data_IF_565134738936
#
_entry.id   IF_565134738936
#
_cell.length_a   1.000
_cell.length_b   1.000
_cell.length_c   1.000
_cell.angle_alpha   90.00
_cell.angle_beta   90.00
_cell.angle_gamma   90.00
#
_symmetry.space_group_name_H-M   'P 1'
#
loop_
_entity.id
_entity.type
_entity.pdbx_description
1 polymer ?
#
# COMPACT_ATOMS: atom_id res chain seq x y z
N UNK A 1 3.81 10.65 0.55
CA UNK A 1 2.71 10.72 1.24
C UNK A 1 2.84 10.31 3.28
N UNK A 2 2.61 11.58 3.82
CA UNK A 2 2.76 11.08 5.20
C UNK A 2 1.36 10.93 6.25
N UNK A 3 1.84 10.02 7.29
CA UNK A 3 0.98 10.06 7.95
C UNK A 3 1.53 10.29 9.58
N UNK A 4 0.50 11.22 10.10
CA UNK A 4 1.27 11.94 11.37
C UNK A 4 1.28 10.97 12.53
N UNK A 5 2.18 11.07 13.24
CA UNK A 5 2.12 10.57 14.67
C UNK A 5 0.99 10.19 15.41
N UNK A 6 0.15 9.33 16.00
CA UNK A 6 -1.23 8.99 16.20
C UNK A 6 -2.42 8.88 15.31
N UNK A 7 -1.83 9.41 13.83
CA UNK A 7 -2.80 9.22 12.82
C UNK A 7 -3.63 7.54 12.44
N UNK A 8 -4.78 7.30 11.66
CA UNK A 8 -5.19 6.52 10.84
C UNK A 8 -5.94 6.96 9.96
N UNK A 9 -5.92 6.29 9.12
CA UNK A 9 -6.65 6.25 7.28
C UNK A 9 -7.74 4.92 7.63
N UNK A 10 -8.94 5.08 7.53
CA UNK A 10 -9.82 4.21 7.64
C UNK A 10 -9.69 3.20 6.53
N UNK A 11 -10.46 2.30 6.50
CA UNK A 11 -10.57 0.98 5.98
C UNK A 11 -11.55 1.96 4.68
N UNK A 12 -10.63 1.66 3.22
CA UNK A 12 -10.77 2.55 2.13
C UNK A 12 -10.63 1.79 0.83
N UNK A 13 -10.81 2.21 0.18
CA UNK A 13 -10.44 1.39 -1.54
C UNK A 13 -10.07 2.76 -2.05
N UNK A 14 -8.54 2.58 -3.00
CA UNK A 14 -8.68 4.15 -4.09
C UNK A 14 -9.67 3.49 -4.97
N UNK A 15 -10.94 4.41 -5.07
CA UNK A 15 -11.31 4.30 -6.36
C UNK A 15 -10.87 5.18 -7.42
N UNK A 16 -9.61 5.64 -7.75
CA UNK A 16 -9.02 6.77 -8.70
C UNK A 16 -9.40 6.13 -10.06
N UNK A 17 -9.42 5.07 -10.72
CA UNK A 17 -9.55 4.94 -12.22
C UNK A 17 -9.20 3.28 -12.36
N UNK A 18 -10.10 2.85 -13.30
CA UNK A 18 -10.52 1.27 -13.94
C UNK A 18 -8.92 1.00 -13.74
N UNK A 19 -7.91 2.05 -15.12
CA UNK A 19 -6.62 1.65 -15.35
C UNK A 19 -5.49 1.27 -14.04
N UNK A 20 -5.77 1.63 -12.76
CA UNK A 20 -4.74 0.91 -11.69
C UNK A 20 -4.83 -0.91 -11.84
N UNK A 21 -4.05 -1.19 -11.62
CA UNK A 21 -3.24 -2.65 -11.44
C UNK A 21 -2.38 -3.15 -11.73
N UNK A 22 -2.07 -4.59 -11.78
CA UNK A 22 -0.77 -5.26 -11.98
C UNK A 22 -1.24 -5.66 -13.71
N UNK A 23 -2.09 -5.49 -14.03
CA UNK A 23 -2.36 -6.14 -15.82
C UNK A 23 -1.50 -5.31 -16.88
N UNK A 24 -1.49 -5.47 -18.01
CA UNK A 24 -0.82 -4.63 -18.86
C UNK A 24 -1.31 -3.94 -19.16
N UNK A 25 -0.59 -2.76 -19.48
CA UNK A 25 -1.54 -0.73 -19.82
C UNK A 25 -1.96 -0.05 -18.70
N UNK A 26 -1.83 -1.18 -17.23
CA UNK A 26 -2.59 -0.21 -16.23
C UNK A 26 -1.34 0.07 -15.37
N UNK A 27 -1.76 1.28 -14.45
CA UNK A 27 -1.30 1.79 -13.87
C UNK A 27 -0.98 0.68 -12.19
N UNK A 28 0.51 0.37 -12.15
CA UNK A 28 0.52 -0.08 -10.86
C UNK A 28 1.17 0.73 -9.44
N UNK A 29 0.76 0.48 -8.68
CA UNK A 29 1.26 1.54 -7.23
C UNK A 29 2.09 1.01 -6.55
N UNK A 30 3.20 1.72 -6.46
CA UNK A 30 4.89 1.32 -5.41
C UNK A 30 4.54 1.93 -4.33
N UNK A 31 5.01 1.30 -2.83
CA UNK A 31 5.00 2.24 -2.05
C UNK A 31 6.49 1.75 -1.77
N UNK A 32 7.41 2.94 -0.72
CA UNK A 32 8.70 2.94 -0.92
C UNK A 32 8.45 3.75 0.75
N UNK A 33 9.26 2.73 1.61
CA UNK A 33 8.97 3.12 2.95
C UNK A 33 10.06 3.75 3.07
N UNK A 34 9.68 5.25 3.29
CA UNK A 34 10.94 6.10 3.68
C UNK A 34 11.77 6.61 5.75
N UNK A 35 10.53 6.46 6.13
CA UNK A 35 10.03 6.55 7.52
C UNK A 35 9.07 5.75 7.98
N UNK A 36 9.73 4.29 8.63
CA UNK A 36 7.92 3.73 9.14
C UNK A 36 9.23 3.21 10.73
N UNK A 37 8.05 2.66 11.61
CA UNK A 37 8.56 1.48 12.67
C UNK A 37 7.53 1.10 13.04
N UNK A 38 7.69 -0.19 13.58
CA UNK A 38 7.02 -1.49 14.40
C UNK A 38 5.18 -0.96 14.75
N UNK A 39 5.00 0.07 14.99
CA UNK A 39 4.12 0.74 15.22
C UNK A 39 3.00 0.79 13.89
N UNK A 40 3.39 1.11 13.25
CA UNK A 40 3.02 1.23 11.71
C UNK A 40 2.70 0.16 11.29
N UNK A 41 0.72 0.01 11.15
CA UNK A 41 0.49 -1.02 10.20
C UNK A 41 -0.11 -0.76 8.90
N UNK A 42 0.21 -1.51 7.80
CA UNK A 42 -0.74 -1.89 7.03
C UNK A 42 -1.66 -2.61 7.11
N UNK A 43 -2.82 -2.60 6.91
CA UNK A 43 -4.06 -3.66 7.08
C UNK A 43 -4.65 -3.83 5.66
N UNK A 44 -4.62 -5.03 5.12
CA UNK A 44 -5.78 -5.32 3.79
C UNK A 44 -6.80 -6.60 4.47
N UNK A 45 -8.07 -6.15 3.38
CA UNK A 45 -9.14 -7.08 3.64
C UNK A 45 -8.97 -7.81 2.23
N UNK A 46 -8.54 -8.99 1.70
CA UNK A 46 -8.77 -9.56 0.47
C UNK A 46 -9.77 -9.98 0.36
N UNK A 47 -10.74 -10.55 0.84
CA UNK A 47 -12.51 -10.90 0.70
C UNK A 47 -12.94 -9.92 0.91
N UNK A 48 -12.78 -8.23 1.26
CA UNK A 48 -13.61 -7.26 1.29
C UNK A 48 -13.85 -7.04 2.76
N UNK A 49 -14.20 -5.88 3.31
CA UNK A 49 -13.81 -4.88 4.74
C UNK A 49 -14.92 -5.49 5.74
N UNK A 50 -15.47 -6.91 5.34
CA UNK A 50 -16.40 -7.24 6.51
C UNK A 50 -15.58 -8.73 6.61
N UNK A 51 -14.34 -9.26 5.53
CA UNK A 51 -13.86 -10.28 5.54
C UNK A 51 -12.51 -9.94 6.68
N UNK A 52 -11.81 -11.28 6.38
CA UNK A 52 -10.51 -11.30 7.65
C UNK A 52 -9.15 -10.21 7.12
N UNK A 53 -8.95 -9.50 8.18
CA UNK A 53 -8.26 -8.67 8.28
C UNK A 53 -6.65 -9.14 8.34
N UNK A 54 -6.13 -8.60 7.42
CA UNK A 54 -4.26 -9.46 7.51
C UNK A 54 -3.49 -8.27 7.66
N UNK A 55 -2.30 -7.69 9.05
CA UNK A 55 -1.62 -7.38 9.32
C UNK A 55 -0.39 -7.30 8.43
N UNK A 56 0.12 -6.00 8.39
CA UNK A 56 1.99 -5.87 7.39
C UNK A 56 2.47 -5.01 8.22
N UNK A 57 3.53 -5.10 8.26
CA UNK A 57 4.50 -3.67 8.60
C UNK A 57 5.42 -3.77 7.18
N UNK A 58 5.26 -2.99 6.30
CA UNK A 58 5.99 -2.63 5.30
C UNK A 58 7.72 -1.90 5.89
N UNK A 59 8.32 -2.58 5.53
CA UNK A 59 9.51 -2.01 5.90
C UNK A 59 10.45 -1.34 5.44
N UNK A 60 11.46 0.05 6.25
CA UNK A 60 12.19 0.44 5.17
C UNK A 60 12.94 0.03 4.85
N UNK A 61 13.59 0.49 3.28
CA UNK A 61 14.76 -0.19 2.57
C UNK A 61 14.35 -1.55 1.46
N UNK A 62 12.87 -1.45 1.31
CA UNK A 62 12.21 -2.60 0.69
C UNK A 62 11.00 -1.87 -0.12
N UNK A 63 10.43 -2.15 -1.55
CA UNK A 63 9.59 -1.60 -2.20
C UNK A 63 8.59 -2.62 -2.05
N UNK A 64 7.04 -2.06 -2.21
CA UNK A 64 6.16 -3.09 -2.30
C UNK A 64 4.84 -2.37 -3.22
N UNK A 65 4.58 -3.75 -4.03
CA UNK A 65 3.40 -3.17 -4.82
C UNK A 65 2.10 -3.30 -3.68
N UNK A 66 1.10 -2.63 -4.26
CA UNK A 66 0.34 -2.47 -3.11
C UNK A 66 -1.15 -2.76 -4.24
N UNK A 67 -2.13 -3.91 -4.09
CA UNK A 67 -3.39 -3.55 -4.79
C UNK A 67 -4.25 -2.65 -4.34
N UNK A 68 -4.47 -1.15 -4.56
CA UNK A 68 -5.08 -0.04 -4.43
C UNK A 68 -6.77 -0.58 -3.93
N UNK A 69 -6.71 -0.96 -5.05
CA UNK A 69 -8.17 -1.66 -5.44
C UNK A 69 -9.05 -2.34 -3.85
N UNK A 70 -8.13 -3.02 -3.50
CA UNK A 70 -8.30 -4.12 -2.84
C UNK A 70 -9.13 -2.72 -0.86
N UNK A 71 -9.28 -3.19 -0.39
CA UNK A 71 -9.62 -2.61 1.03
C UNK A 71 -8.43 -2.56 1.85
N UNK A 72 -8.15 -1.19 2.53
CA UNK A 72 -6.85 -1.58 3.38
C UNK A 72 -7.05 -0.07 3.89
N UNK A 73 -6.23 0.10 4.77
CA UNK A 73 -6.04 0.94 5.94
C UNK A 73 -4.82 0.94 6.53
N UNK A 74 -3.98 2.40 7.26
CA UNK A 74 -3.06 2.41 7.58
C UNK A 74 -3.42 2.97 8.87
N UNK A 75 -2.60 2.51 10.20
CA UNK A 75 -2.30 2.90 11.41
C UNK A 75 -0.95 3.28 12.02
N UNK A 76 -0.40 4.53 12.17
CA UNK A 76 0.71 4.65 13.42
C UNK A 76 0.37 5.03 14.12
N UNK A 77 0.46 4.20 15.09
CA UNK A 77 0.23 4.21 16.67
C UNK A 77 1.62 4.18 17.04
N UNK A 78 2.57 5.39 16.91
CA UNK A 78 3.51 5.59 17.35
C UNK A 78 3.43 7.55 17.52
N UNK A 79 4.86 7.62 17.86
CA UNK A 79 5.42 9.12 18.22
C UNK A 79 6.05 9.77 17.06
N UNK A 80 5.83 9.14 15.99
CA UNK A 80 7.03 9.74 15.21
C UNK A 80 6.16 9.50 13.45
N UNK A 81 6.42 10.63 12.80
CA UNK A 81 5.67 10.38 11.57
C UNK A 81 5.84 9.48 10.99
N UNK A 82 4.85 8.35 10.09
CA UNK A 82 4.93 7.52 8.98
C UNK A 82 4.80 8.15 7.60
N UNK A 83 6.24 8.36 6.55
CA UNK A 83 6.67 8.65 5.73
C UNK A 83 6.60 7.64 4.31
N UNK A 84 6.21 7.55 3.29
CA UNK A 84 6.15 6.30 2.33
C UNK A 84 6.37 7.60 1.03
N UNK A 85 7.00 7.23 0.17
CA UNK A 85 7.14 7.57 -1.35
C UNK A 85 6.31 6.90 -2.14
N UNK A 86 5.39 7.48 -2.57
CA UNK A 86 4.40 6.80 -4.12
C UNK A 86 4.53 6.62 -5.29
N UNK A 87 4.99 5.69 -6.05
CA UNK A 87 5.30 5.94 -7.26
C UNK A 87 4.43 5.61 -7.97
N UNK A 88 3.56 5.74 -8.98
CA UNK A 88 2.61 5.11 -9.91
C UNK A 88 3.57 4.98 -11.40
N UNK A 89 3.56 3.40 -11.67
CA UNK A 89 4.28 3.30 -12.91
C UNK A 89 3.09 2.54 -13.88
N UNK A 90 3.51 2.68 -15.16
CA UNK A 90 2.87 1.96 -16.16
C UNK A 90 3.38 0.19 -15.94
N UNK A 91 2.03 -0.23 -15.90
CA UNK A 91 2.47 -2.06 -15.61
C UNK A 91 3.06 -2.50 -17.33
N UNK A 92 4.08 -3.10 -16.77
CA UNK A 92 4.37 -3.81 -18.44
C UNK A 92 5.06 -5.27 -18.16
N UNK A 93 5.38 -6.24 -18.80
CA UNK A 93 5.88 -7.60 -19.21
C UNK A 93 7.06 -7.28 -17.76
N UNK A 94 8.22 -6.58 -17.70
CA UNK A 94 9.01 -6.61 -16.75
C UNK A 94 8.63 -6.12 -15.91
N UNK A 95 8.06 -5.67 -15.06
CA UNK A 95 7.36 -5.09 -14.02
C UNK A 95 6.48 -6.57 -13.33
N UNK A 96 5.36 -6.78 -14.28
CA UNK A 96 4.91 -7.76 -13.66
C UNK A 96 5.58 -8.97 -13.36
N UNK A 97 6.50 -9.66 -14.34
CA UNK A 97 8.15 -10.16 -14.06
C UNK A 97 8.39 -10.13 -12.47
N UNK A 98 8.80 -8.52 -12.00
CA UNK A 98 9.40 -8.58 -11.10
C UNK A 98 8.70 -8.58 -9.59
N UNK A 99 7.29 -8.15 -10.07
CA UNK A 99 6.32 -8.33 -8.90
C UNK A 99 6.18 -9.70 -8.58
N UNK A 100 5.61 -10.53 -9.61
CA UNK A 100 5.37 -12.02 -9.57
C UNK A 100 5.47 -13.01 -9.55
N UNK A 101 6.88 -12.87 -9.97
CA UNK A 101 7.79 -13.64 -9.82
C UNK A 101 7.89 -13.93 -11.32
#
# INVERSE_FOLDING_TARGET
AKLTAGGFLEPHTDSIDESFGIQNGAIARIAIPLQTNEKCTFSVWPSGPEGVERKLHLKEGHYYYTDVFGWHSIKNDSQVDRIHLLVDCYSNRELRRLILG
#
